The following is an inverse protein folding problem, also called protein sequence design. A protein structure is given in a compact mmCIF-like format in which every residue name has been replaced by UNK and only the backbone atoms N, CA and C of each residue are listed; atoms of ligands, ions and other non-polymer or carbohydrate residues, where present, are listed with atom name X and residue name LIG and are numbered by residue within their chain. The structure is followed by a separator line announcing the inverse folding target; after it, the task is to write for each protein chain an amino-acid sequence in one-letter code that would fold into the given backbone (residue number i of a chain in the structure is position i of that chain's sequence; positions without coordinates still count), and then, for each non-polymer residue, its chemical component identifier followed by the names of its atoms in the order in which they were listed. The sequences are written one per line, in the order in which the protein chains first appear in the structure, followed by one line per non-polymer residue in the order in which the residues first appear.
data_IF_076983773055
#
_entry.id   IF_076983773055
#
_cell.length_a   1.000
_cell.length_b   1.000
_cell.length_c   1.000
_cell.angle_alpha   90.00
_cell.angle_beta   90.00
_cell.angle_gamma   90.00
#
_symmetry.space_group_name_H-M   'P 1'
#
loop_
_entity.id
_entity.type
_entity.pdbx_description
1 polymer ?
#
# COMPACT_ATOMS: atom_id res chain seq x y z
N UNK A 1 22.30 -22.69 -47.65
CA UNK A 1 21.58 -23.96 -46.70
C UNK A 1 22.42 -24.56 -45.48
N UNK A 2 22.65 -24.52 -44.29
CA UNK A 2 22.32 -24.09 -43.64
C UNK A 2 22.92 -24.04 -41.59
N UNK A 3 22.55 -22.69 -40.89
CA UNK A 3 23.02 -22.85 -39.82
C UNK A 3 21.86 -23.18 -39.33
N UNK A 4 22.02 -24.24 -38.21
CA UNK A 4 21.53 -25.00 -37.44
C UNK A 4 22.38 -24.82 -36.03
N UNK A 5 21.72 -24.87 -34.90
CA UNK A 5 20.39 -24.25 -34.47
C UNK A 5 20.51 -22.98 -33.01
N UNK A 6 20.18 -21.77 -33.41
CA UNK A 6 19.77 -21.20 -32.63
C UNK A 6 19.06 -21.01 -31.17
N UNK A 7 19.90 -21.47 -29.96
CA UNK A 7 18.71 -21.38 -29.04
C UNK A 7 19.30 -21.36 -27.49
N UNK A 8 20.83 -21.91 -27.55
CA UNK A 8 22.13 -21.87 -26.53
C UNK A 8 22.84 -20.23 -26.41
N UNK A 9 21.86 -19.71 -26.40
CA UNK A 9 22.41 -18.11 -25.05
C UNK A 9 21.46 -17.33 -24.91
N UNK A 10 20.36 -17.91 -24.06
CA UNK A 10 19.45 -17.13 -23.13
C UNK A 10 19.46 -17.56 -21.82
N UNK A 11 20.70 -17.11 -21.40
CA UNK A 11 20.65 -17.13 -19.52
C UNK A 11 19.56 -17.03 -18.71
N UNK A 12 18.13 -17.59 -18.92
CA UNK A 12 17.41 -17.21 -17.64
C UNK A 12 17.92 -17.60 -16.77
N UNK A 13 18.82 -16.67 -16.05
CA UNK A 13 19.53 -17.09 -14.95
C UNK A 13 17.63 -17.02 -14.10
N UNK A 14 17.98 -17.91 -12.76
CA UNK A 14 16.73 -18.31 -12.36
C UNK A 14 16.78 -17.32 -11.25
N UNK A 15 15.57 -16.64 -11.27
CA UNK A 15 15.21 -15.27 -10.23
C UNK A 15 15.23 -15.30 -8.48
N UNK A 16 15.60 -17.13 -8.71
CA UNK A 16 16.02 -17.48 -7.48
C UNK A 16 16.95 -17.23 -5.98
N UNK A 17 18.26 -16.38 -6.99
CA UNK A 17 19.45 -16.08 -6.23
C UNK A 17 18.96 -15.05 -5.59
N UNK A 18 18.17 -13.85 -5.95
CA UNK A 18 18.27 -12.48 -5.41
C UNK A 18 17.49 -12.49 -4.00
N UNK A 19 17.08 -13.56 -3.43
CA UNK A 19 16.37 -13.50 -2.13
C UNK A 19 16.53 -13.64 -0.85
N UNK A 20 18.62 -14.19 -0.89
CA UNK A 20 19.02 -14.67 0.08
C UNK A 20 19.30 -13.22 0.75
N UNK A 21 19.34 -11.89 0.43
CA UNK A 21 19.74 -10.79 1.45
C UNK A 21 18.99 -10.86 2.83
N UNK A 22 18.10 -11.63 2.88
CA UNK A 22 17.94 -11.49 4.29
C UNK A 22 17.35 -12.81 4.64
N UNK A 23 17.26 -13.25 6.15
CA UNK A 23 17.42 -14.79 6.97
C UNK A 23 15.69 -14.85 6.71
N UNK A 24 14.97 -14.06 6.84
CA UNK A 24 13.76 -14.10 7.27
C UNK A 24 12.76 -15.17 6.66
N UNK A 25 13.37 -15.84 5.57
CA UNK A 25 13.07 -17.06 4.80
C UNK A 25 13.92 -18.12 4.67
N UNK A 26 14.94 -18.25 5.11
CA UNK A 26 15.76 -19.21 5.32
C UNK A 26 15.18 -20.67 5.95
N UNK A 27 15.90 -22.06 5.86
CA UNK A 27 15.97 -22.88 6.28
C UNK A 27 14.56 -23.30 6.26
N UNK A 28 13.82 -24.60 6.62
CA UNK A 28 12.44 -25.09 6.28
C UNK A 28 11.87 -25.56 7.49
N UNK A 29 12.82 -25.06 9.06
CA UNK A 29 11.72 -25.31 9.97
C UNK A 29 12.47 -24.36 11.05
N UNK A 30 11.96 -24.19 12.09
CA UNK A 30 11.98 -23.72 13.12
C UNK A 30 13.50 -24.13 14.14
N UNK A 31 13.79 -25.47 13.94
CA UNK A 31 14.70 -25.81 14.25
C UNK A 31 15.82 -25.96 13.80
N UNK A 32 16.08 -25.91 13.02
CA UNK A 32 17.05 -26.29 11.24
C UNK A 32 17.66 -24.58 11.51
N UNK A 33 16.94 -23.85 12.08
CA UNK A 33 16.93 -21.95 12.00
C UNK A 33 18.30 -21.60 13.07
N UNK A 34 17.80 -22.67 14.78
CA UNK A 34 18.43 -22.48 15.80
C UNK A 34 19.61 -22.95 15.41
N UNK A 35 19.62 -24.48 14.60
CA UNK A 35 21.06 -24.80 15.10
C UNK A 35 22.05 -23.82 13.50
N UNK A 36 21.56 -23.82 12.90
CA UNK A 36 22.12 -22.78 11.89
C UNK A 36 22.60 -21.78 12.69
N UNK A 37 22.07 -21.41 13.60
CA UNK A 37 22.13 -19.95 14.03
C UNK A 37 22.36 -18.62 13.12
N UNK A 38 20.98 -19.00 12.26
CA UNK A 38 20.53 -17.65 11.61
C UNK A 38 20.29 -16.28 12.53
N UNK A 39 19.89 -16.06 13.47
CA UNK A 39 19.16 -14.71 14.17
C UNK A 39 20.86 -14.14 14.19
N UNK A 40 21.81 -14.87 14.66
CA UNK A 40 23.05 -14.24 15.58
C UNK A 40 24.00 -13.92 13.91
N UNK A 41 23.88 -14.90 13.12
CA UNK A 41 24.47 -14.78 11.40
C UNK A 41 23.89 -13.55 10.64
N UNK A 42 22.59 -13.43 10.61
CA UNK A 42 21.96 -13.04 9.29
C UNK A 42 21.09 -12.00 10.09
N UNK A 43 20.60 -11.19 9.33
CA UNK A 43 19.96 -9.69 9.62
C UNK A 43 18.27 -10.19 8.87
N UNK A 44 17.45 -9.89 9.78
CA UNK A 44 15.76 -10.42 9.14
C UNK A 44 15.23 -9.03 8.13
N UNK A 45 14.85 -9.47 7.38
CA UNK A 45 13.73 -8.59 6.31
C UNK A 45 13.40 -7.58 7.10
N UNK A 46 12.25 -7.30 8.09
CA UNK A 46 11.54 -6.98 8.74
C UNK A 46 12.50 -5.76 9.61
N UNK A 47 14.15 -5.81 9.70
CA UNK A 47 15.16 -4.94 10.29
C UNK A 47 15.06 -3.91 8.78
N UNK A 48 15.16 -4.19 7.92
CA UNK A 48 15.10 -3.27 6.82
C UNK A 48 13.52 -2.94 7.12
N UNK A 49 12.31 -3.46 6.50
CA UNK A 49 10.75 -2.76 6.38
C UNK A 49 10.64 -2.31 7.29
N UNK A 50 11.20 -1.94 8.41
CA UNK A 50 10.53 -1.48 9.34
C UNK A 50 11.52 0.12 9.46
N UNK A 51 12.28 0.16 8.89
CA UNK A 51 13.11 1.56 9.02
C UNK A 51 12.43 3.02 8.74
N UNK A 52 12.24 3.44 9.20
CA UNK A 52 11.52 5.12 9.18
C UNK A 52 11.17 5.61 7.66
N UNK A 53 12.50 5.34 6.80
CA UNK A 53 12.46 5.52 5.37
C UNK A 53 11.88 5.17 4.62
N UNK A 54 12.02 3.66 5.00
CA UNK A 54 11.54 2.62 4.42
C UNK A 54 10.24 2.01 4.14
N UNK A 55 9.79 2.21 5.78
CA UNK A 55 8.40 1.78 5.79
C UNK A 55 7.23 2.86 5.14
N UNK A 56 7.67 4.10 5.31
CA UNK A 56 6.53 5.17 4.46
C UNK A 56 6.33 5.21 3.30
N UNK A 57 7.33 4.03 2.12
CA UNK A 57 6.66 3.36 1.32
C UNK A 57 5.81 2.60 1.34
N UNK A 58 6.02 1.71 1.87
CA UNK A 58 4.77 0.35 2.20
C UNK A 58 3.74 1.15 2.71
N UNK A 59 3.44 2.09 3.77
CA UNK A 59 2.40 2.12 4.26
C UNK A 59 1.13 2.88 2.98
N UNK A 60 -0.46 1.98 2.99
CA UNK A 60 -1.19 2.37 2.41
C UNK A 60 -1.85 4.39 2.85
N UNK A 61 -2.18 4.94 2.16
CA UNK A 61 -2.45 6.38 2.51
C UNK A 61 -3.72 6.25 2.92
N UNK A 62 -4.64 5.28 2.06
CA UNK A 62 -5.93 5.48 2.54
C UNK A 62 -6.46 4.24 3.95
N UNK A 63 -5.53 3.81 4.17
CA UNK A 63 -5.85 3.02 5.43
C UNK A 63 -6.67 3.78 6.82
N UNK A 64 -7.66 3.01 7.05
CA UNK A 64 -8.31 3.45 7.97
C UNK A 64 -8.79 2.03 9.51
N UNK A 65 -8.72 2.02 10.06
CA UNK A 65 -8.67 1.37 11.00
C UNK A 65 -10.47 0.48 11.18
N UNK A 66 -10.16 -0.61 11.11
CA UNK A 66 -11.36 -1.17 10.55
C UNK A 66 -11.27 -2.61 11.44
N UNK A 67 -12.26 -2.54 12.67
CA UNK A 67 -12.65 -3.62 13.89
C UNK A 67 -13.74 -4.63 13.12
N UNK A 68 -14.61 -4.59 12.17
CA UNK A 68 -15.02 -5.25 11.73
C UNK A 68 -14.37 -6.28 10.84
N UNK A 69 -14.83 -7.46 11.06
CA UNK A 69 -14.78 -9.14 10.37
C UNK A 69 -15.12 -9.02 8.64
N UNK A 70 -13.67 -8.64 8.40
CA UNK A 70 -13.51 -8.53 6.28
C UNK A 70 -13.75 -9.89 5.77
N UNK A 71 -15.35 -9.64 5.28
CA UNK A 71 -15.83 -10.91 4.22
C UNK A 71 -15.77 -10.83 2.79
N UNK A 72 -14.38 -11.14 2.07
CA UNK A 72 -13.99 -11.33 0.61
C UNK A 72 -15.22 -11.97 -0.39
N UNK A 73 -15.36 -11.46 -0.84
CA UNK A 73 -15.83 -12.49 -2.41
C UNK A 73 -14.80 -13.37 -3.33
N UNK A 74 -15.43 -14.37 -3.01
CA UNK A 74 -14.71 -16.09 -3.75
C UNK A 74 -15.20 -16.11 -5.60
N UNK A 75 -15.95 -15.07 -5.39
CA UNK A 75 -16.64 -15.59 -7.01
C UNK A 75 -15.72 -14.97 -8.15
N UNK A 76 -15.52 -15.48 -9.75
CA UNK A 76 -14.53 -15.53 -10.36
C UNK A 76 -14.54 -14.42 -10.76
N UNK A 77 -15.65 -13.21 -11.26
CA UNK A 77 -15.73 -12.25 -11.60
C UNK A 77 -15.41 -11.12 -10.31
N UNK A 78 -15.02 -11.63 -9.15
CA UNK A 78 -14.58 -10.78 -8.22
C UNK A 78 -12.89 -10.46 -7.98
N UNK A 79 -12.41 -11.44 -8.97
CA UNK A 79 -11.32 -11.84 -8.83
C UNK A 79 -10.86 -11.31 -10.36
N UNK A 80 -9.49 -10.30 -9.85
CA UNK A 80 -8.75 -9.25 -11.13
C UNK A 80 -7.30 -10.34 -11.03
N UNK A 81 -6.88 -10.12 -12.21
CA UNK A 81 -5.01 -10.76 -12.85
C UNK A 81 -3.98 -9.32 -11.85
N UNK A 82 -3.55 -9.83 -10.83
CA UNK A 82 -2.12 -9.04 -10.15
C UNK A 82 -1.29 -8.72 -11.25
N UNK A 83 -1.61 -7.68 -12.36
CA UNK A 83 -0.80 -7.49 -13.33
C UNK A 83 0.21 -7.21 -12.36
N UNK A 84 0.56 -6.14 -11.79
CA UNK A 84 1.87 -5.62 -11.32
C UNK A 84 3.18 -7.09 -10.84
N UNK A 85 2.39 -7.19 -10.00
CA UNK A 85 3.44 -8.85 -9.46
C UNK A 85 3.37 -9.75 -10.92
N UNK A 86 2.24 -10.11 -12.04
CA UNK A 86 2.75 -11.69 -12.61
C UNK A 86 3.29 -10.61 -14.50
N UNK A 87 3.09 -9.72 -14.51
CA UNK A 87 2.98 -9.03 -15.79
C UNK A 87 4.38 -7.71 -15.66
N UNK A 88 4.60 -7.83 -14.47
CA UNK A 88 5.88 -7.20 -14.04
C UNK A 88 6.96 -6.70 -14.90
N UNK A 89 7.27 -7.92 -15.91
CA UNK A 89 8.17 -7.98 -17.01
C UNK A 89 7.94 -7.54 -18.62
N UNK A 90 6.94 -7.80 -18.36
CA UNK A 90 5.99 -7.28 -19.82
C UNK A 90 5.38 -6.20 -20.04
N UNK A 91 5.18 -5.09 -18.98
CA UNK A 91 4.11 -4.19 -18.92
C UNK A 91 4.87 -3.27 -18.28
N UNK A 92 4.97 -2.03 -18.87
CA UNK A 92 5.50 -0.78 -17.93
C UNK A 92 4.63 -0.46 -16.83
N UNK A 93 4.98 -0.73 -15.52
CA UNK A 93 4.17 -0.17 -14.31
C UNK A 93 3.76 0.84 -14.34
N UNK A 94 3.80 1.91 -15.38
CA UNK A 94 3.40 3.67 -15.11
C UNK A 94 2.09 3.64 -15.14
N UNK A 95 1.18 2.82 -15.72
CA UNK A 95 0.00 3.11 -16.11
C UNK A 95 -0.80 2.44 -15.24
N UNK A 96 -0.70 2.07 -14.37
CA UNK A 96 -1.80 1.47 -12.90
C UNK A 96 -1.57 2.40 -11.66
N UNK A 97 -0.20 3.02 -11.42
CA UNK A 97 -0.06 3.58 -10.50
C UNK A 97 -0.39 4.85 -10.04
N UNK A 98 -1.43 5.00 -9.43
CA UNK A 98 -2.28 6.41 -8.96
C UNK A 98 -0.78 6.71 -8.21
N UNK A 99 0.06 8.02 -8.49
CA UNK A 99 0.83 8.70 -7.82
C UNK A 99 0.23 8.68 -5.92
N UNK A 100 0.80 7.62 -5.48
CA UNK A 100 0.69 8.14 -3.78
C UNK A 100 0.39 9.78 -3.55
N UNK A 101 1.42 10.72 -3.95
CA UNK A 101 0.70 12.26 -3.72
C UNK A 101 -0.15 12.51 -3.66
N UNK A 102 -1.06 12.13 -5.08
CA UNK A 102 -2.32 12.47 -5.51
C UNK A 102 -3.21 12.01 -4.50
N UNK A 103 -3.42 11.08 -4.11
CA UNK A 103 -3.91 10.31 -2.69
C UNK A 103 -4.43 11.05 -1.86
N UNK A 104 -2.26 11.44 -1.31
CA UNK A 104 -2.23 12.94 0.04
C UNK A 104 -2.84 13.73 -0.21
N UNK A 105 -2.68 14.49 -1.25
CA UNK A 105 -2.99 15.83 -1.43
C UNK A 105 -4.24 16.15 -1.66
N UNK A 106 -5.33 14.40 -2.17
CA UNK A 106 -6.79 14.95 -1.89
C UNK A 106 -7.25 14.94 -0.54
N UNK A 107 -6.76 13.73 0.24
CA UNK A 107 -7.28 13.79 1.41
C UNK A 107 -6.95 14.75 2.14
N UNK A 108 -5.82 15.28 1.85
CA UNK A 108 -5.34 16.86 2.60
C UNK A 108 -6.48 18.09 2.89
N UNK A 109 -6.64 18.24 1.37
CA UNK A 109 -7.76 19.12 0.70
C UNK A 109 -8.98 18.56 1.53
N UNK A 110 -9.41 17.65 1.79
CA UNK A 110 -11.01 16.86 2.15
C UNK A 110 -10.63 17.30 3.98
N UNK A 111 -10.03 17.12 3.90
CA UNK A 111 -9.71 17.21 5.38
C UNK A 111 -9.84 19.08 5.57
N UNK A 112 -9.44 19.58 5.13
CA UNK A 112 -9.49 21.21 4.91
C UNK A 112 -10.47 21.93 4.49
N UNK A 113 -11.75 21.13 4.16
CA UNK A 113 -12.91 21.33 3.59
C UNK A 113 -13.78 21.05 4.77
N UNK A 114 -13.83 19.71 5.05
CA UNK A 114 -14.41 19.41 6.43
C UNK A 114 -14.00 20.52 7.61
N UNK A 115 -13.00 21.13 7.74
CA UNK A 115 -12.84 21.63 8.62
C UNK A 115 -14.14 22.89 8.56
N UNK A 116 -13.33 24.06 7.24
CA UNK A 116 -13.78 24.65 6.84
C UNK A 116 -16.03 24.60 6.56
N UNK A 117 -16.27 23.66 6.85
CA UNK A 117 -17.67 23.40 6.61
C UNK A 117 -18.34 23.48 7.80
N UNK A 118 -17.49 22.59 9.22
CA UNK A 118 -17.58 22.44 10.88
C UNK A 118 -17.68 24.12 11.01
N UNK A 119 -16.84 24.97 10.62
CA UNK A 119 -16.65 26.79 11.34
C UNK A 119 -17.49 27.51 10.38
N UNK A 120 -18.16 27.28 9.16
CA UNK A 120 -19.30 27.88 8.69
C UNK A 120 -20.84 27.19 9.13
N UNK A 121 -20.66 25.83 9.43
CA UNK A 121 -21.72 25.81 10.51
C UNK A 121 -22.07 26.71 11.62
N UNK A 122 -20.92 26.91 12.12
CA UNK A 122 -20.82 27.21 13.60
C UNK A 122 -21.23 29.03 13.35
N UNK A 123 -20.67 29.31 12.52
CA UNK A 123 -21.22 30.59 12.41
C UNK A 123 -22.68 31.02 11.87
N UNK A 124 -23.09 30.23 10.88
CA UNK A 124 -24.45 29.73 11.04
C UNK A 124 -25.71 29.78 11.88
N UNK A 125 -25.36 29.12 12.57
CA UNK A 125 -25.96 28.78 13.74
C UNK A 125 -26.23 30.04 14.89
N UNK A 126 -24.48 30.51 15.04
CA UNK A 126 -24.69 31.84 15.90
C UNK A 126 -25.58 33.14 15.07
N UNK A 127 -25.31 33.17 13.80
CA UNK A 127 -25.97 34.29 13.25
C UNK A 127 -27.49 34.09 13.29
N UNK A 128 -27.88 32.86 13.21
CA UNK A 128 -29.20 32.29 13.41
C UNK A 128 -29.94 32.61 14.51
N UNK A 129 -29.19 32.62 15.98
CA UNK A 129 -29.96 32.94 16.75
C UNK A 129 -29.46 34.22 17.20
N UNK A 130 -28.41 35.13 16.76
CA UNK A 130 -28.66 36.71 17.00
C UNK A 130 -29.40 37.16 15.99
N UNK A 131 -30.44 36.40 15.22
CA UNK A 131 -31.35 36.99 14.02
C UNK A 131 -32.70 36.55 14.77
N UNK A 132 -32.61 35.75 15.23
CA UNK A 132 -33.73 35.03 16.24
C UNK A 132 -34.41 36.18 17.24
N UNK A 133 -33.08 36.31 18.31
CA UNK A 133 -32.99 37.37 19.29
C UNK A 133 -33.51 38.41 19.17
N UNK A 134 -33.20 38.89 17.73
CA UNK A 134 -33.61 40.26 16.85
C UNK A 134 -35.03 40.48 16.11
N UNK A 135 -35.56 39.56 16.41
CA UNK A 135 -37.03 39.64 15.42
C UNK A 135 -37.07 39.00 14.45
N UNK A 136 -35.70 39.22 13.62
CA UNK A 136 -35.39 39.26 12.34
C UNK A 136 -36.53 37.80 11.80
N UNK A 137 -36.46 36.65 11.72
CA UNK A 137 -36.59 35.37 11.39
C UNK A 137 -37.68 35.21 12.90
N UNK A 138 -38.95 34.34 12.31
CA UNK A 138 -40.05 33.78 12.61
C UNK A 138 -39.58 32.37 12.66
N UNK A 139 -39.90 31.13 13.72
CA UNK A 139 -39.82 29.79 13.94
C UNK A 139 -40.46 29.25 12.53
#
# INVERSE_FOLDING_TARGET
MSPGPGWASANVEPQLYRTARYSTFLCNNENERKMARVSEKTVSLWTYVNRPQILQTFFNPLYQPNQQVIWPSVAPQSLALWSSLYMRWTMSDTATRIPTQVITDIKQSDKELRLKVNELRRQLGDLQKEALEKGLISD
#
